data_IF_361472244923
#
_entry.id   IF_361472244923
#
_cell.length_a   1.000
_cell.length_b   1.000
_cell.length_c   1.000
_cell.angle_alpha   90.00
_cell.angle_beta   90.00
_cell.angle_gamma   90.00
#
_symmetry.space_group_name_H-M   'P 1'
#
loop_
_entity.id
_entity.type
_entity.pdbx_description
1 polymer ?
#
# COMPACT_ATOMS: atom_id res chain seq x y z
N UNK A 1 -14.40 18.21 -18.22
CA UNK A 1 -14.94 17.47 -19.21
C UNK A 1 -15.17 15.88 -19.37
N UNK A 2 -16.67 15.91 -20.06
CA UNK A 2 -17.24 14.78 -19.92
C UNK A 2 -16.52 13.53 -20.83
N UNK A 3 -16.43 12.29 -20.04
CA UNK A 3 -16.53 11.20 -20.70
C UNK A 3 -17.13 10.03 -20.11
N UNK A 4 -17.91 9.46 -21.39
CA UNK A 4 -18.49 8.33 -21.54
C UNK A 4 -17.84 6.91 -21.55
N UNK A 5 -17.48 6.35 -21.02
CA UNK A 5 -17.55 4.91 -20.85
C UNK A 5 -18.69 3.79 -21.32
N UNK A 6 -18.38 2.90 -22.54
CA UNK A 6 -19.74 2.04 -22.98
C UNK A 6 -18.74 0.70 -23.09
N UNK A 7 -20.27 -0.34 -23.07
CA UNK A 7 -19.94 -1.65 -23.50
C UNK A 7 -18.82 -2.16 -22.68
N UNK A 8 -18.62 -1.75 -21.42
CA UNK A 8 -17.36 -2.44 -19.84
C UNK A 8 -18.64 -3.06 -19.47
N UNK A 9 -18.00 -4.22 -18.69
CA UNK A 9 -18.66 -4.44 -17.32
C UNK A 9 -18.09 -3.92 -15.91
N UNK A 10 -19.00 -3.42 -15.42
CA UNK A 10 -18.98 -2.62 -14.17
C UNK A 10 -18.62 -3.72 -13.10
N UNK A 11 -17.30 -3.66 -12.36
CA UNK A 11 -17.20 -4.12 -11.36
C UNK A 11 -16.97 -3.67 -9.69
N UNK A 12 -18.05 -3.66 -8.97
CA UNK A 12 -17.98 -2.93 -7.14
C UNK A 12 -17.50 -4.28 -6.32
N UNK A 13 -17.29 -4.37 -5.68
CA UNK A 13 -16.99 -4.78 -3.99
C UNK A 13 -18.46 -5.64 -3.93
N UNK A 14 -19.12 -5.28 -4.22
CA UNK A 14 -20.46 -6.14 -4.05
C UNK A 14 -21.40 -7.11 -4.97
N UNK A 15 -20.48 -7.11 -6.19
CA UNK A 15 -21.07 -7.46 -7.87
C UNK A 15 -20.88 -6.38 -8.89
N UNK A 16 -21.48 -7.30 -9.57
CA UNK A 16 -20.93 -6.56 -11.43
C UNK A 16 -22.47 -6.40 -12.20
N UNK A 17 -21.85 -5.97 -12.69
CA UNK A 17 -23.27 -5.28 -14.48
C UNK A 17 -22.82 -4.72 -15.34
N UNK A 18 -23.54 -5.08 -16.42
CA UNK A 18 -23.43 -4.08 -18.07
C UNK A 18 -24.54 -3.08 -18.05
N UNK A 19 -23.43 -1.89 -17.95
CA UNK A 19 -23.72 -0.77 -18.12
C UNK A 19 -22.96 0.40 -18.40
N UNK A 20 -23.39 1.74 -18.74
CA UNK A 20 -22.54 2.57 -19.72
C UNK A 20 -22.12 3.46 -18.52
N UNK A 21 -21.27 4.14 -18.57
CA UNK A 21 -21.09 5.06 -17.36
C UNK A 21 -20.96 6.43 -18.09
N UNK A 22 -21.28 7.76 -17.58
CA UNK A 22 -21.19 9.28 -17.70
C UNK A 22 -20.73 9.98 -16.23
N UNK A 23 -19.48 10.21 -16.80
CA UNK A 23 -18.36 11.56 -15.96
C UNK A 23 -19.01 12.95 -16.79
N UNK A 24 -18.65 13.66 -15.35
CA UNK A 24 -18.71 15.36 -16.01
C UNK A 24 -17.81 15.96 -14.77
N UNK A 25 -16.70 16.66 -15.60
CA UNK A 25 -15.85 16.79 -14.29
C UNK A 25 -14.87 15.62 -13.64
N UNK A 26 -14.82 15.95 -12.09
CA UNK A 26 -14.36 14.78 -11.19
C UNK A 26 -15.71 14.14 -11.00
N UNK A 27 -16.65 14.04 -11.51
CA UNK A 27 -18.10 13.17 -10.96
C UNK A 27 -18.52 12.39 -11.97
N UNK A 28 -18.89 10.94 -11.10
CA UNK A 28 -19.70 9.98 -12.02
C UNK A 28 -21.20 10.45 -11.92
N UNK A 29 -21.65 11.05 -13.39
CA UNK A 29 -23.25 12.20 -13.08
C UNK A 29 -24.36 10.67 -13.83
N UNK A 30 -23.90 9.62 -14.06
CA UNK A 30 -25.16 8.63 -14.61
C UNK A 30 -24.33 7.16 -15.00
N UNK A 31 -25.44 6.27 -14.46
CA UNK A 31 -24.70 4.67 -14.58
C UNK A 31 -26.05 4.09 -15.58
N UNK A 32 -25.94 3.67 -16.57
CA UNK A 32 -27.26 3.20 -17.54
C UNK A 32 -27.14 2.77 -18.82
N UNK A 33 -28.02 2.37 -19.51
CA UNK A 33 -27.57 1.70 -20.82
C UNK A 33 -28.01 2.93 -21.56
N UNK A 34 -27.58 2.82 -23.15
CA UNK A 34 -27.43 4.28 -23.87
C UNK A 34 -27.67 5.51 -23.27
N UNK A 35 -26.55 6.18 -22.84
CA UNK A 35 -26.41 7.45 -22.10
C UNK A 35 -25.72 8.16 -23.05
N UNK A 36 -26.15 9.29 -23.29
CA UNK A 36 -26.27 10.19 -24.21
C UNK A 36 -24.39 10.90 -24.16
N UNK A 37 -23.95 10.76 -25.72
CA UNK A 37 -22.67 10.74 -25.59
C UNK A 37 -21.93 12.51 -26.06
N UNK A 38 -23.43 13.78 -26.10
CA UNK A 38 -23.18 14.56 -26.65
C UNK A 38 -22.61 15.18 -25.91
N UNK A 39 -21.32 15.63 -26.90
CA UNK A 39 -19.95 16.69 -25.99
C UNK A 39 -18.72 15.78 -25.05
N UNK A 40 -19.27 14.31 -25.47
CA UNK A 40 -18.32 13.77 -24.08
C UNK A 40 -17.01 13.09 -25.05
N UNK A 41 -16.07 12.96 -24.35
CA UNK A 41 -15.05 11.67 -25.03
C UNK A 41 -15.57 10.36 -24.44
N UNK A 42 -15.63 9.42 -25.83
CA UNK A 42 -16.35 8.32 -25.87
C UNK A 42 -15.28 6.90 -26.08
N UNK A 43 -15.02 6.11 -24.46
CA UNK A 43 -14.15 5.42 -23.81
C UNK A 43 -14.76 4.45 -24.54
N UNK A 44 -14.82 2.96 -25.27
CA UNK A 44 -15.18 1.69 -25.97
C UNK A 44 -14.76 0.82 -24.49
N UNK A 45 -14.94 0.50 -23.68
CA UNK A 45 -14.52 -0.87 -22.75
C UNK A 45 -15.32 -2.18 -23.48
N UNK A 46 -15.24 -2.83 -24.57
CA UNK A 46 -16.00 -3.94 -24.93
C UNK A 46 -14.72 -5.10 -24.56
N UNK A 47 -15.49 -5.83 -23.51
CA UNK A 47 -14.67 -6.92 -23.29
C UNK A 47 -13.23 -6.45 -21.71
N UNK A 48 -13.50 -5.75 -21.28
CA UNK A 48 -13.13 -4.71 -20.28
C UNK A 48 -14.32 -4.57 -19.14
N UNK A 49 -13.19 -5.47 -18.09
CA UNK A 49 -13.34 -4.46 -16.48
C UNK A 49 -13.36 -3.25 -16.32
N UNK A 50 -14.72 -2.65 -15.77
CA UNK A 50 -14.44 -1.23 -15.38
C UNK A 50 -14.76 -1.00 -14.05
N UNK A 51 -13.49 -0.42 -13.35
CA UNK A 51 -13.62 -0.69 -11.91
C UNK A 51 -12.62 0.13 -11.19
N UNK A 52 -13.57 0.65 -9.87
CA UNK A 52 -13.08 2.10 -9.23
C UNK A 52 -11.52 1.79 -9.00
N UNK A 53 -10.90 3.10 -8.98
CA UNK A 53 -9.54 3.24 -9.25
C UNK A 53 -8.79 2.43 -7.70
N UNK A 54 -7.78 1.85 -8.04
CA UNK A 54 -6.68 1.12 -7.18
C UNK A 54 -6.43 2.17 -5.99
N UNK A 55 -6.57 2.23 -4.76
CA UNK A 55 -6.34 3.27 -3.44
C UNK A 55 -4.80 1.72 -2.98
N UNK A 56 -3.41 2.38 -3.21
CA UNK A 56 -2.46 2.01 -2.65
C UNK A 56 -2.04 2.92 -1.05
N UNK A 57 -2.34 1.88 -0.28
CA UNK A 57 -2.13 2.42 1.02
C UNK A 57 -0.80 2.91 1.78
N UNK A 58 0.31 2.10 0.86
CA UNK A 58 1.51 2.11 1.32
C UNK A 58 2.37 2.41 0.38
N UNK A 59 3.08 3.34 0.09
CA UNK A 59 4.13 4.30 -0.50
C UNK A 59 5.28 4.61 0.42
N UNK A 60 6.72 4.74 -0.13
CA UNK A 60 7.77 5.24 0.38
C UNK A 60 8.37 6.07 -0.60
N UNK A 61 7.47 6.95 -1.23
CA UNK A 61 8.22 7.99 -2.37
C UNK A 61 9.06 8.92 -1.69
N UNK A 62 10.36 9.28 -2.38
CA UNK A 62 11.27 10.43 -2.02
C UNK A 62 11.60 10.72 -0.13
N UNK A 63 11.72 9.08 -0.21
CA UNK A 63 12.36 8.49 1.37
C UNK A 63 13.75 8.48 1.80
N UNK A 64 14.26 9.36 2.06
CA UNK A 64 15.26 9.09 2.86
C UNK A 64 15.48 8.31 4.58
N UNK A 65 16.41 7.04 3.68
CA UNK A 65 16.78 6.24 4.81
C UNK A 65 18.16 6.13 5.24
N UNK A 66 18.50 7.14 5.31
CA UNK A 66 19.82 7.98 6.00
C UNK A 66 21.01 6.83 5.43
N UNK A 67 21.32 5.87 4.42
CA UNK A 67 22.46 6.18 3.55
C UNK A 67 22.06 6.36 2.32
N UNK A 68 20.32 6.24 1.62
CA UNK A 68 20.04 7.11 0.50
C UNK A 68 18.77 7.35 0.47
N UNK A 69 18.27 8.24 -0.51
CA UNK A 69 17.19 8.13 -0.97
C UNK A 69 15.78 7.06 -1.82
N UNK A 70 15.51 6.74 -1.87
CA UNK A 70 14.62 6.09 -2.05
C UNK A 70 14.34 6.14 -3.94
N UNK A 71 14.74 5.44 -4.80
CA UNK A 71 14.70 5.77 -6.15
C UNK A 71 13.83 6.22 -7.00
N UNK A 72 12.74 6.22 -6.66
CA UNK A 72 11.54 7.13 -6.98
C UNK A 72 11.00 7.80 -6.21
N UNK A 73 10.68 9.25 -6.57
CA UNK A 73 10.08 10.11 -5.96
C UNK A 73 8.49 10.30 -6.42
N UNK A 74 7.39 10.89 -6.09
CA UNK A 74 6.50 11.22 -6.25
C UNK A 74 5.98 11.19 -7.64
N UNK A 75 6.42 12.20 -8.65
CA UNK A 75 6.37 12.16 -9.89
C UNK A 75 6.54 10.38 -10.62
N UNK A 76 7.82 9.89 -10.26
CA UNK A 76 8.19 8.84 -11.01
C UNK A 76 7.09 7.79 -10.28
N UNK A 77 7.18 7.44 -9.09
CA UNK A 77 6.10 7.01 -8.44
C UNK A 77 5.15 6.70 -8.68
N UNK A 78 4.04 7.76 -8.71
CA UNK A 78 3.03 8.38 -8.88
C UNK A 78 2.84 7.59 -10.21
N UNK A 79 3.37 7.99 -11.48
CA UNK A 79 3.23 8.18 -12.54
C UNK A 79 3.19 6.10 -13.26
N UNK A 80 4.04 5.48 -12.28
CA UNK A 80 4.40 3.84 -12.23
C UNK A 80 3.17 3.48 -11.71
N UNK A 81 2.36 4.02 -10.41
CA UNK A 81 1.15 3.58 -9.96
C UNK A 81 -0.32 3.87 -10.93
N UNK A 82 -0.19 5.04 -12.00
CA UNK A 82 -1.14 5.45 -12.61
C UNK A 82 -1.52 4.37 -13.70
N UNK A 83 -0.06 3.71 -14.55
CA UNK A 83 0.48 2.63 -15.24
C UNK A 83 -0.64 1.40 -15.14
N UNK A 84 -0.31 0.91 -13.72
CA UNK A 84 -0.80 0.19 -12.84
C UNK A 84 -2.26 0.32 -12.63
N UNK A 85 -3.16 1.15 -12.83
CA UNK A 85 -4.69 1.24 -12.14
C UNK A 85 -4.99 1.80 -11.03
N UNK A 86 -3.79 2.18 -10.09
CA UNK A 86 -3.77 2.86 -9.14
C UNK A 86 -4.00 4.35 -9.15
N UNK A 87 -4.99 4.99 -8.60
CA UNK A 87 -5.72 6.26 -8.79
C UNK A 87 -5.25 7.20 -7.56
N UNK A 88 -4.92 6.79 -6.76
CA UNK A 88 -4.77 7.46 -5.41
C UNK A 88 -3.57 6.59 -4.48
N UNK A 89 -2.80 7.22 -4.20
CA UNK A 89 -1.55 6.48 -2.75
C UNK A 89 -1.51 7.30 -1.51
N UNK A 90 -1.31 6.49 -0.58
CA UNK A 90 -1.28 6.95 0.53
C UNK A 90 0.19 6.57 1.09
N UNK A 91 0.81 7.92 1.33
CA UNK A 91 2.25 8.14 1.31
C UNK A 91 2.81 8.11 3.00
N UNK A 92 3.73 8.26 3.31
CA UNK A 92 4.36 8.36 4.72
C UNK A 92 5.16 9.49 4.93
N UNK A 93 3.97 10.83 5.14
CA UNK A 93 5.09 11.90 5.72
C UNK A 93 5.53 11.68 7.05
N UNK A 94 7.23 11.60 6.93
CA UNK A 94 7.63 11.13 8.22
C UNK A 94 7.97 12.33 8.95
N UNK A 95 7.95 12.23 10.18
CA UNK A 95 8.90 13.35 11.42
C UNK A 95 10.26 12.68 11.80
N UNK A 96 11.03 14.10 11.11
CA UNK A 96 12.54 14.08 11.67
C UNK A 96 12.49 13.89 13.39
N UNK A 97 13.05 13.03 13.76
CA UNK A 97 13.14 13.11 15.55
C UNK A 97 13.37 14.13 16.22
N UNK A 98 13.97 15.12 15.76
CA UNK A 98 14.15 16.67 16.13
C UNK A 98 12.80 17.54 15.57
N UNK A 99 12.33 17.15 14.47
CA UNK A 99 11.30 17.83 14.23
C UNK A 99 9.80 18.04 14.60
N UNK A 100 8.45 18.23 14.07
CA UNK A 100 7.09 18.88 14.28
C UNK A 100 6.60 17.82 13.61
N UNK A 101 5.35 17.29 13.50
CA UNK A 101 4.25 16.80 12.64
C UNK A 101 4.05 18.01 11.24
N UNK A 102 3.70 18.81 11.67
CA UNK A 102 3.61 19.87 10.53
C UNK A 102 4.95 20.06 9.84
N UNK A 103 5.69 20.10 9.96
CA UNK A 103 7.27 20.31 9.34
C UNK A 103 7.35 19.43 8.44
N UNK A 104 7.08 17.64 8.88
CA UNK A 104 6.49 16.45 7.98
C UNK A 104 5.99 16.87 6.80
N UNK A 105 4.62 17.49 7.35
CA UNK A 105 3.66 17.27 6.19
C UNK A 105 4.09 18.23 5.42
N UNK A 106 4.19 19.95 5.54
CA UNK A 106 4.67 20.60 4.85
C UNK A 106 6.23 20.06 3.86
N UNK A 107 6.73 19.16 4.16
CA UNK A 107 8.00 18.31 3.46
C UNK A 107 7.33 18.05 2.29
N UNK A 108 6.27 17.15 3.04
CA UNK A 108 5.62 15.91 2.15
C UNK A 108 5.06 16.36 0.86
N UNK A 109 4.21 17.74 0.96
CA UNK A 109 3.22 18.74 -0.16
C UNK A 109 4.23 18.75 -0.73
N UNK A 110 5.13 19.53 -0.90
CA UNK A 110 6.63 20.11 -1.47
C UNK A 110 6.95 18.56 -2.67
N UNK A 111 7.43 17.73 -1.75
CA UNK A 111 7.85 16.33 -2.36
C UNK A 111 6.60 15.78 -3.48
N UNK A 112 5.33 16.10 -2.79
CA UNK A 112 4.08 15.45 -3.81
C UNK A 112 4.07 16.35 -4.76
N UNK A 113 3.81 17.28 -5.26
CA UNK A 113 3.81 18.37 -6.23
C UNK A 113 4.29 17.39 -7.49
N UNK A 114 3.38 17.99 -8.74
CA UNK A 114 3.61 17.25 -9.99
C UNK A 114 3.16 15.62 -9.65
N UNK A 115 2.47 15.21 -8.98
CA UNK A 115 1.86 13.77 -8.99
C UNK A 115 0.68 13.26 -10.05
N UNK A 116 1.18 12.50 -10.52
CA UNK A 116 0.24 11.94 -11.72
C UNK A 116 -1.19 10.99 -10.56
N UNK A 117 -1.15 10.12 -9.82
CA UNK A 117 -2.01 10.10 -8.94
C UNK A 117 -2.36 10.80 -7.78
N UNK A 118 -3.75 11.12 -7.57
CA UNK A 118 -4.52 11.62 -6.71
C UNK A 118 -3.73 10.98 -4.90
N UNK A 119 -3.39 11.84 -3.89
CA UNK A 119 -2.11 11.35 -3.02
C UNK A 119 -2.77 11.86 -1.69
N UNK A 120 -2.23 11.16 -0.43
CA UNK A 120 -2.58 11.27 0.75
C UNK A 120 -1.45 11.18 1.82
N UNK A 121 -1.28 11.20 3.14
CA UNK A 121 -0.36 11.16 3.66
C UNK A 121 -1.12 10.46 4.89
N UNK A 122 -0.26 8.87 5.72
CA UNK A 122 -0.08 8.67 6.65
C UNK A 122 1.07 9.78 7.39
N UNK A 123 0.81 10.22 8.52
CA UNK A 123 2.03 10.12 9.57
C UNK A 123 3.16 9.72 9.79
N UNK A 124 3.96 9.25 10.00
CA UNK A 124 5.03 8.70 10.48
C UNK A 124 5.42 9.21 11.69
N UNK A 125 4.79 8.68 12.88
CA UNK A 125 5.32 9.66 14.12
C UNK A 125 6.69 8.90 14.59
N UNK A 126 7.76 9.38 14.62
CA UNK A 126 9.47 9.32 15.18
C UNK A 126 9.44 9.19 17.14
N UNK A 127 8.67 10.05 17.38
CA UNK A 127 8.78 10.35 18.37
C UNK A 127 7.14 11.27 19.52
N UNK A 128 7.04 10.50 20.31
CA UNK A 128 5.50 11.59 21.26
C UNK A 128 6.07 11.70 21.93
N UNK A 129 5.15 13.13 22.59
CA UNK A 129 5.72 13.79 23.69
C UNK A 129 4.19 14.81 23.56
N UNK A 130 4.14 15.87 24.58
CA UNK A 130 3.01 16.83 24.78
C UNK A 130 3.15 17.83 23.54
N UNK A 131 4.05 18.24 22.66
CA UNK A 131 4.03 18.73 22.01
C UNK A 131 3.58 18.00 20.49
N UNK A 132 3.53 16.71 20.40
CA UNK A 132 3.30 15.83 18.88
C UNK A 132 1.98 15.76 19.21
N UNK A 133 1.25 15.68 20.46
CA UNK A 133 -0.08 15.01 20.97
C UNK A 133 -0.72 16.59 20.52
N UNK A 134 -0.32 18.11 20.87
CA UNK A 134 -0.94 18.95 20.39
C UNK A 134 -1.24 18.88 19.06
N UNK A 135 0.25 18.63 18.42
CA UNK A 135 -0.31 18.22 16.57
C UNK A 135 -1.48 18.01 15.87
N UNK A 136 -1.58 16.74 16.67
CA UNK A 136 -3.03 16.15 15.98
C UNK A 136 -4.18 16.59 15.49
N UNK A 137 -4.45 17.99 16.34
CA UNK A 137 -5.60 18.84 15.56
C UNK A 137 -5.01 19.45 14.23
N UNK A 138 -4.10 20.09 14.26
CA UNK A 138 -3.62 20.58 13.27
C UNK A 138 -3.52 19.30 11.97
N UNK A 139 -3.45 18.27 12.21
CA UNK A 139 -3.40 17.17 11.29
C UNK A 139 -4.44 16.77 10.90
N UNK A 140 -5.40 16.79 11.83
CA UNK A 140 -6.94 16.59 11.66
C UNK A 140 -7.30 17.54 10.62
N UNK A 141 -7.47 18.91 11.14
CA UNK A 141 -7.34 19.85 10.09
C UNK A 141 -7.67 19.90 8.97
N UNK A 142 -6.35 19.27 8.48
CA UNK A 142 -5.43 19.10 7.06
C UNK A 142 -6.01 17.48 6.42
N UNK A 143 -6.44 17.28 7.10
CA UNK A 143 -7.09 16.12 6.29
C UNK A 143 -5.99 14.63 7.01
N UNK A 144 -5.03 14.76 7.48
CA UNK A 144 -4.26 13.61 7.63
C UNK A 144 -4.85 12.96 9.26
N UNK A 145 -6.01 11.80 8.71
CA UNK A 145 -6.61 11.11 9.66
C UNK A 145 -5.96 9.60 10.07
N UNK A 146 -4.59 9.13 9.40
CA UNK A 146 -3.99 7.81 9.60
C UNK A 146 -2.90 8.53 10.15
N UNK A 147 -1.80 7.14 11.21
CA UNK A 147 -0.84 7.59 11.67
C UNK A 147 0.11 6.23 11.44
N UNK A 148 1.32 6.46 11.67
CA UNK A 148 2.07 5.19 11.46
C UNK A 148 3.36 4.96 12.84
N UNK A 149 3.49 4.10 13.71
CA UNK A 149 4.63 3.79 14.41
C UNK A 149 4.90 2.89 14.41
N UNK A 150 6.48 2.79 14.62
CA UNK A 150 7.62 1.75 14.76
C UNK A 150 7.85 0.86 15.66
N UNK A 151 8.03 -0.68 16.28
CA UNK A 151 8.53 -1.29 16.56
C UNK A 151 9.98 -1.42 16.72
N UNK A 152 10.15 -1.10 15.33
CA UNK A 152 11.87 -1.24 15.12
C UNK A 152 12.09 -0.36 14.32
N UNK A 153 13.49 -0.59 14.24
CA UNK A 153 14.47 0.70 13.10
C UNK A 153 14.86 2.09 14.63
N UNK A 154 16.06 1.69 14.41
CA UNK A 154 16.87 3.25 15.26
C UNK A 154 16.30 5.09 15.25
N UNK A 155 16.24 5.21 15.51
CA UNK A 155 15.69 7.28 14.85
C UNK A 155 14.30 6.70 14.65
N UNK A 156 13.44 5.48 14.34
CA UNK A 156 12.04 5.48 14.02
C UNK A 156 11.04 4.93 15.49
N UNK A 157 11.71 3.94 16.19
CA UNK A 157 11.21 2.97 17.36
C UNK A 157 11.05 4.01 18.06
N UNK A 158 9.93 3.83 18.81
CA UNK A 158 9.02 4.16 19.94
C UNK A 158 8.76 2.94 20.80
N UNK A 159 8.29 3.16 22.12
CA UNK A 159 8.00 2.40 23.01
C UNK A 159 6.52 2.39 23.12
N UNK A 160 6.35 1.01 24.66
CA UNK A 160 5.03 1.16 24.60
C UNK A 160 4.48 1.60 25.04
N UNK A 161 4.69 2.69 25.66
CA UNK A 161 3.99 3.94 26.76
C UNK A 161 3.84 5.03 25.83
N UNK A 162 4.31 5.07 24.81
CA UNK A 162 4.54 5.95 23.55
C UNK A 162 3.58 6.00 22.81
N UNK A 163 3.48 4.76 22.19
CA UNK A 163 2.45 3.85 21.42
C UNK A 163 0.93 4.32 22.17
N UNK A 164 0.78 3.44 23.46
CA UNK A 164 -0.11 3.93 24.21
C UNK A 164 -0.84 4.78 24.02
N UNK A 165 -0.10 6.17 24.44
CA UNK A 165 -0.22 7.49 24.52
C UNK A 165 -0.93 8.13 22.92
N UNK A 166 -0.41 7.66 22.18
CA UNK A 166 -0.62 8.22 20.55
C UNK A 166 -2.06 7.69 20.35
N UNK A 167 -2.31 6.28 20.62
CA UNK A 167 -3.35 5.51 20.28
C UNK A 167 -4.78 6.51 21.04
N UNK A 168 -5.01 6.25 21.94
CA UNK A 168 -5.62 7.38 23.30
C UNK A 168 -6.01 8.38 22.22
N UNK A 169 -4.94 9.34 22.08
CA UNK A 169 -4.99 10.73 21.53
C UNK A 169 -5.67 10.07 20.15
N UNK A 170 -5.01 9.43 18.91
CA UNK A 170 -6.29 8.90 17.81
C UNK A 170 -7.45 8.51 18.01
N UNK A 171 -7.41 8.00 18.94
CA UNK A 171 -9.33 7.86 19.00
C UNK A 171 -10.17 8.41 19.49
N UNK A 172 -9.85 9.47 20.34
CA UNK A 172 -10.37 10.89 20.87
C UNK A 172 -10.34 11.68 19.01
N UNK A 173 -9.78 11.46 18.22
CA UNK A 173 -9.45 12.35 16.50
C UNK A 173 -10.39 11.53 15.25
N UNK A 174 -10.78 9.80 16.28
CA UNK A 174 -11.71 9.27 15.14
C UNK A 174 -10.14 8.93 14.08
N UNK A 175 -8.81 8.74 14.43
CA UNK A 175 -7.69 8.07 13.42
C UNK A 175 -7.33 7.03 13.91
N UNK A 176 -6.50 6.26 13.18
CA UNK A 176 -5.97 5.03 12.93
C UNK A 176 -4.38 5.32 12.65
N UNK A 177 -4.30 4.19 14.12
CA UNK A 177 -2.59 3.89 13.50
C UNK A 177 -1.98 2.72 13.13
N UNK A 178 -1.42 2.78 12.25
CA UNK A 178 -0.71 1.32 11.80
C UNK A 178 0.52 1.12 12.48
N UNK A 179 0.55 0.08 12.80
CA UNK A 179 2.33 -0.45 13.62
C UNK A 179 3.20 -0.87 12.37
N UNK A 180 4.61 -1.06 12.47
CA UNK A 180 4.91 -2.00 12.14
C UNK A 180 5.76 -2.50 12.80
N UNK A 181 5.26 -4.13 13.51
CA UNK A 181 5.17 -5.30 14.54
C UNK A 181 6.64 -5.71 13.90
N UNK A 182 7.62 -5.31 14.07
CA UNK A 182 8.96 -6.29 14.92
C UNK A 182 9.80 -6.46 16.35
N UNK A 183 10.17 -7.19 16.83
CA UNK A 183 10.76 -7.33 18.48
C UNK A 183 12.00 -6.86 17.73
N UNK A 184 12.13 -5.31 18.28
CA UNK A 184 14.11 -4.77 18.13
C UNK A 184 14.69 -4.90 18.85
N UNK A 185 14.61 -5.37 20.34
CA UNK A 185 15.60 -6.07 21.02
C UNK A 185 16.37 -7.02 20.15
N UNK A 186 14.77 -8.42 20.40
CA UNK A 186 15.73 -9.27 19.94
C UNK A 186 16.26 -9.55 18.19
N UNK A 187 15.51 -8.96 17.48
CA UNK A 187 16.23 -8.57 16.22
C UNK A 187 17.23 -8.14 16.21
N UNK A 188 18.08 -7.06 16.82
CA UNK A 188 18.91 -6.79 17.11
C UNK A 188 20.21 -7.87 17.33
N UNK A 189 19.88 -8.34 18.88
CA UNK A 189 20.43 -9.43 19.01
C UNK A 189 21.09 -10.47 18.25
N UNK A 190 20.34 -11.23 17.34
CA UNK A 190 19.91 -11.74 16.24
C UNK A 190 21.00 -11.55 14.79
N UNK A 191 21.16 -10.35 14.87
CA UNK A 191 21.98 -9.68 13.95
C UNK A 191 23.33 -9.59 14.56
N UNK A 192 23.69 -9.58 15.70
CA UNK A 192 24.73 -9.31 16.43
C UNK A 192 25.72 -11.08 16.18
N UNK A 193 24.75 -11.93 16.59
CA UNK A 193 25.01 -13.23 16.74
C UNK A 193 25.29 -13.79 14.98
N UNK A 194 24.65 -13.48 14.64
CA UNK A 194 25.01 -13.74 12.98
C UNK A 194 25.88 -12.83 12.46
N UNK A 195 26.36 -12.10 12.97
CA UNK A 195 27.66 -11.03 12.68
C UNK A 195 28.78 -12.16 13.50
N UNK A 196 28.59 -12.63 14.36
CA UNK A 196 29.74 -13.14 15.33
C UNK A 196 29.71 -14.30 14.61
N UNK A 197 29.19 -15.18 13.51
CA UNK A 197 29.25 -15.97 13.23
C UNK A 197 30.19 -16.05 11.71
N UNK A 198 30.13 -14.86 11.33
CA UNK A 198 30.69 -14.13 10.19
C UNK A 198 29.57 -14.04 8.71
N UNK A 199 28.29 -14.40 9.22
CA UNK A 199 27.54 -14.19 8.04
C UNK A 199 26.85 -12.84 7.85
N UNK A 200 27.10 -12.86 6.32
CA UNK A 200 27.19 -11.07 5.51
C UNK A 200 25.87 -11.09 4.50
N UNK A 201 25.92 -12.68 4.08
CA UNK A 201 24.81 -12.57 2.81
C UNK A 201 23.56 -12.44 2.96
N UNK A 202 22.45 -12.20 1.83
CA UNK A 202 21.12 -11.74 1.89
C UNK A 202 20.44 -12.69 2.81
N UNK A 203 20.88 -14.13 2.43
CA UNK A 203 19.90 -14.95 3.47
C UNK A 203 20.30 -14.85 4.88
N UNK A 204 21.03 -14.30 5.66
CA UNK A 204 20.89 -13.72 6.93
C UNK A 204 20.01 -12.86 7.42
N UNK A 205 18.99 -12.55 6.42
CA UNK A 205 18.20 -11.34 6.66
C UNK A 205 17.02 -11.39 7.20
N UNK A 206 16.12 -12.65 6.55
CA UNK A 206 15.18 -13.57 7.13
C UNK A 206 15.83 -14.56 8.14
N UNK A 207 16.72 -15.09 8.44
CA UNK A 207 17.25 -15.56 9.74
C UNK A 207 17.24 -14.62 10.86
N UNK A 208 17.83 -13.59 10.77
CA UNK A 208 18.03 -12.60 12.16
C UNK A 208 16.09 -12.18 12.50
N UNK A 209 15.27 -12.25 11.83
CA UNK A 209 14.11 -11.52 11.74
C UNK A 209 12.32 -12.93 11.64
N UNK A 210 12.99 -14.02 11.93
CA UNK A 210 12.36 -15.13 12.00
C UNK A 210 10.79 -14.62 12.11
N UNK A 211 9.77 -15.79 12.15
CA UNK A 211 7.99 -15.16 12.83
C UNK A 211 7.83 -14.96 13.86
N UNK A 212 8.47 -15.20 14.00
CA UNK A 212 8.02 -15.08 16.11
C UNK A 212 8.01 -13.50 16.24
N UNK A 213 9.22 -13.26 15.63
CA UNK A 213 9.99 -11.51 15.85
C UNK A 213 8.85 -10.75 15.73
N UNK A 214 7.78 -11.26 14.74
CA UNK A 214 6.55 -9.88 14.07
C UNK A 214 5.56 -10.63 14.89
N UNK A 215 5.55 -11.92 15.48
CA UNK A 215 3.87 -12.41 15.80
C UNK A 215 4.15 -11.66 17.39
N UNK A 216 5.59 -11.85 18.21
CA UNK A 216 5.09 -11.34 19.34
C UNK A 216 4.76 -9.42 19.56
N UNK A 217 5.39 -9.43 18.32
CA UNK A 217 5.32 -7.49 18.20
C UNK A 217 3.60 -7.33 17.98
N UNK A 218 3.19 -8.19 16.98
CA UNK A 218 1.28 -7.91 16.88
C UNK A 218 0.79 -8.81 18.10
N UNK A 219 1.31 -9.19 18.87
CA UNK A 219 -0.04 -9.77 20.02
C UNK A 219 0.45 -8.68 21.11
N UNK A 220 2.10 -8.65 21.40
CA UNK A 220 1.81 -6.91 22.01
C UNK A 220 1.11 -5.67 21.68
N UNK A 221 1.09 -5.76 20.04
CA UNK A 221 0.72 -4.47 20.32
C UNK A 221 -0.99 -4.51 20.15
N UNK A 222 -1.77 -6.18 19.98
CA UNK A 222 -3.07 -6.28 20.22
C UNK A 222 -3.71 -6.22 21.59
N UNK A 223 -2.82 -6.13 22.44
CA UNK A 223 -2.92 -5.63 24.07
C UNK A 223 -3.09 -4.77 24.36
N UNK A 224 -2.19 -3.89 23.58
CA UNK A 224 -1.85 -2.18 23.81
C UNK A 224 -2.77 -1.42 23.23
N UNK A 225 -3.39 -1.61 21.88
CA UNK A 225 -4.54 -0.98 21.66
C UNK A 225 -6.08 -1.18 22.22
N UNK A 226 -6.33 -2.32 22.38
CA UNK A 226 -7.19 -3.02 23.38
C UNK A 226 -6.67 -2.25 25.15
N UNK A 227 -6.13 -2.01 25.67
CA UNK A 227 -5.82 -0.95 26.91
C UNK A 227 -6.42 0.18 26.48
N UNK A 228 -5.73 0.83 25.47
CA UNK A 228 -5.96 1.96 25.21
C UNK A 228 -7.49 2.66 24.48
N UNK A 229 -8.43 1.03 24.34
CA UNK A 229 -9.79 1.34 23.66
C UNK A 229 -10.07 2.05 22.38
N UNK A 230 -8.45 1.14 21.16
CA UNK A 230 -8.82 1.89 20.16
C UNK A 230 -8.73 0.57 18.99
N UNK A 231 -9.24 0.95 17.59
CA UNK A 231 -9.05 -0.50 17.03
C UNK A 231 -7.11 -0.28 16.78
N UNK A 232 -7.14 -1.92 16.22
CA UNK A 232 -5.92 -2.12 15.73
C UNK A 232 -5.49 -2.45 14.14
N UNK A 233 -4.58 -1.60 13.57
CA UNK A 233 -4.07 -1.30 12.40
C UNK A 233 -2.93 -2.43 12.12
N UNK A 234 -2.33 -3.57 11.78
CA UNK A 234 -1.50 -4.13 11.41
C UNK A 234 -0.83 -3.63 9.97
N UNK A 235 0.41 -2.75 9.48
CA UNK A 235 0.44 -2.70 8.37
C UNK A 235 1.59 -3.85 7.40
N UNK A 236 1.85 -4.58 6.11
CA UNK A 236 2.64 -5.03 6.00
C UNK A 236 2.47 -6.52 6.65
N UNK A 237 1.91 -6.87 7.45
CA UNK A 237 1.70 -8.01 7.90
C UNK A 237 2.32 -9.48 6.83
N UNK A 238 3.31 -10.60 7.20
CA UNK A 238 4.25 -11.60 6.74
C UNK A 238 3.83 -12.65 7.12
N UNK A 239 3.40 -13.36 8.65
CA UNK A 239 3.88 -14.42 8.91
C UNK A 239 2.14 -14.80 8.98
N UNK A 240 1.86 -16.20 9.12
CA UNK A 240 0.48 -17.18 9.92
C UNK A 240 1.29 -16.51 11.08
N UNK A 241 1.73 -16.75 12.11
CA UNK A 241 1.52 -16.76 13.24
C UNK A 241 1.61 -15.80 13.74
N UNK A 242 1.78 -14.28 13.11
CA UNK A 242 1.20 -13.05 13.31
C UNK A 242 -0.22 -12.47 13.13
N UNK A 243 -0.89 -13.50 11.56
CA UNK A 243 -2.25 -13.30 11.46
C UNK A 243 -3.04 -14.42 12.56
N UNK A 244 -2.16 -15.42 13.37
CA UNK A 244 -3.22 -15.82 14.65
C UNK A 244 -3.42 -14.82 15.35
N UNK A 245 -2.30 -14.59 16.06
CA UNK A 245 -2.21 -13.68 17.42
C UNK A 245 -3.26 -12.10 16.50
N UNK A 246 -3.54 -12.06 15.39
CA UNK A 246 -4.73 -10.69 15.43
C UNK A 246 -6.10 -11.33 15.03
N UNK A 247 -6.26 -12.46 14.71
CA UNK A 247 -7.57 -12.99 14.69
C UNK A 247 -7.69 -13.76 16.43
N UNK A 248 -6.95 -14.09 16.95
CA UNK A 248 -7.15 -14.34 18.30
C UNK A 248 -7.73 -13.00 19.22
N UNK A 249 -7.51 -11.49 18.69
CA UNK A 249 -7.73 -10.40 19.10
C UNK A 249 -9.02 -10.26 19.12
N UNK A 250 -9.61 -10.73 17.38
CA UNK A 250 -11.08 -10.74 16.81
C UNK A 250 -11.65 -11.17 17.89
N UNK A 251 -11.40 -12.48 18.11
CA UNK A 251 -12.44 -13.20 18.89
C UNK A 251 -12.84 -13.00 20.09
N UNK A 252 -11.40 -12.36 20.49
CA UNK A 252 -12.07 -11.49 21.98
C UNK A 252 -13.13 -9.92 21.67
N UNK A 253 -13.63 -10.01 20.37
CA UNK A 253 -14.18 -8.59 20.37
C UNK A 253 -13.34 -7.45 20.29
N UNK A 254 -12.04 -7.80 19.97
CA UNK A 254 -10.97 -6.26 19.87
C UNK A 254 -11.49 -5.90 18.22
N UNK A 255 -11.61 -4.61 17.55
CA UNK A 255 -11.70 -4.15 16.33
C UNK A 255 -9.97 -4.13 15.91
N UNK A 256 -9.75 -4.89 14.85
CA UNK A 256 -8.82 -5.21 14.00
C UNK A 256 -8.55 -5.08 12.80
N UNK A 257 -7.32 -4.63 12.34
CA UNK A 257 -7.33 -4.49 10.79
C UNK A 257 -6.14 -4.77 10.08
N UNK A 258 -5.73 -5.51 9.11
CA UNK A 258 -4.44 -5.99 8.78
C UNK A 258 -4.64 -5.42 7.21
N UNK A 259 -2.69 -5.26 6.78
CA UNK A 259 -2.81 -5.04 5.55
C UNK A 259 -1.51 -6.03 5.02
N UNK A 260 -1.71 -6.70 3.76
CA UNK A 260 -0.74 -7.32 3.56
C UNK A 260 0.13 -6.62 2.31
N UNK A 261 1.46 -7.26 1.31
CA UNK A 261 1.88 -6.82 0.57
C UNK A 261 1.95 -8.18 -0.96
N UNK A 262 1.99 -7.87 -1.85
CA UNK A 262 2.51 -8.92 -2.83
C UNK A 262 3.53 -9.72 -2.73
N UNK A 263 4.81 -8.99 -2.01
CA UNK A 263 5.71 -9.49 -2.25
C UNK A 263 6.04 -11.03 -1.10
N UNK A 264 4.54 -10.59 -0.09
CA UNK A 264 4.67 -11.98 0.61
C UNK A 264 3.17 -13.09 0.38
N UNK A 265 2.57 -12.27 -0.53
CA UNK A 265 1.82 -13.49 -0.95
C UNK A 265 2.27 -14.33 -2.31
N UNK A 266 3.32 -14.01 -2.61
CA UNK A 266 4.25 -14.32 -4.20
C UNK A 266 5.63 -14.69 -4.41
N UNK A 267 6.64 -14.51 -3.07
CA UNK A 267 7.81 -14.63 -3.10
C UNK A 267 7.98 -15.55 -1.23
N UNK A 268 9.19 -16.01 -1.57
CA UNK A 268 9.31 -16.90 -0.45
C UNK A 268 11.16 -16.80 -0.20
N UNK A 269 11.67 -16.71 1.11
CA UNK A 269 12.95 -16.73 1.49
C UNK A 269 13.85 -17.55 0.75
N UNK A 270 13.48 -18.35 -0.40
CA UNK A 270 14.71 -19.04 -1.08
C UNK A 270 15.24 -17.76 -2.08
N UNK A 271 14.12 -16.75 -2.21
CA UNK A 271 14.74 -15.83 -3.12
C UNK A 271 16.30 -15.13 -2.62
N UNK A 272 16.74 -14.82 -1.42
CA UNK A 272 17.75 -14.57 -0.66
C UNK A 272 19.26 -15.22 -1.00
N UNK A 273 18.82 -16.39 -1.54
CA UNK A 273 19.65 -17.05 -1.40
C UNK A 273 20.15 -17.11 -3.74
N UNK A 274 18.88 -16.44 -4.67
CA UNK A 274 19.73 -15.98 -5.84
C UNK A 274 20.69 -15.42 -5.89
N UNK A 275 21.45 -15.47 -7.01
CA UNK A 275 22.65 -14.25 -6.99
C UNK A 275 22.65 -13.23 -7.03
N UNK A 276 21.40 -12.61 -7.15
CA UNK A 276 21.16 -11.03 -6.59
C UNK A 276 20.20 -10.85 -5.37
N UNK A 277 20.22 -11.50 -4.43
CA UNK A 277 19.34 -11.54 -3.59
C UNK A 277 19.55 -10.69 -2.63
N UNK A 278 20.38 -9.95 -2.62
CA UNK A 278 20.36 -8.54 -2.30
C UNK A 278 19.26 -7.81 -2.39
N UNK A 279 18.55 -7.47 -3.77
CA UNK A 279 17.80 -6.80 -4.19
C UNK A 279 15.83 -7.46 -3.34
N UNK A 280 16.10 -8.34 -2.76
CA UNK A 280 15.10 -8.79 -1.93
C UNK A 280 14.90 -8.42 -0.56
N UNK A 281 15.99 -7.84 0.18
CA UNK A 281 16.12 -7.37 1.33
C UNK A 281 15.08 -6.55 1.57
N UNK A 282 13.78 -7.06 2.15
CA UNK A 282 13.09 -5.78 2.99
C UNK A 282 12.51 -6.37 4.29
N UNK A 283 11.85 -5.10 4.89
CA UNK A 283 11.01 -5.53 5.94
C UNK A 283 9.52 -5.15 6.44
N UNK A 284 8.85 -6.17 6.93
CA UNK A 284 9.38 -7.59 7.20
C UNK A 284 9.93 -8.17 6.09
N UNK A 285 11.05 -9.32 6.18
CA UNK A 285 11.52 -10.02 5.28
C UNK A 285 10.45 -11.22 4.51
N UNK A 286 11.08 -11.44 3.22
CA UNK A 286 9.96 -12.83 2.51
C UNK A 286 10.15 -14.24 3.64
N UNK A 287 8.81 -14.65 3.89
CA UNK A 287 9.04 -15.82 4.51
C UNK A 287 8.92 -17.05 4.04
N UNK A 288 8.12 -18.08 4.57
CA UNK A 288 7.86 -19.51 4.17
C UNK A 288 6.67 -19.43 3.19
N UNK A 289 6.42 -20.36 2.61
CA UNK A 289 5.82 -21.07 1.58
C UNK A 289 4.69 -21.03 2.58
N UNK A 290 5.10 -21.77 4.21
CA UNK A 290 3.29 -21.79 4.44
C UNK A 290 3.07 -20.52 4.91
N UNK A 291 3.59 -19.63 5.17
CA UNK A 291 3.14 -18.26 5.76
C UNK A 291 2.16 -17.75 4.09
N UNK A 292 2.97 -17.97 3.52
CA UNK A 292 2.81 -17.14 1.90
C UNK A 292 0.72 -17.58 1.48
N UNK A 293 0.44 -19.36 2.29
CA UNK A 293 -0.30 -19.46 2.06
C UNK A 293 -1.59 -19.59 2.78
N UNK A 294 -1.72 -19.47 4.00
CA UNK A 294 -1.60 -18.55 5.31
C UNK A 294 -2.30 -17.16 5.07
N UNK A 295 -1.58 -16.47 4.13
CA UNK A 295 -2.17 -15.18 4.05
C UNK A 295 -2.80 -15.07 3.13
N UNK A 296 -3.25 -15.71 1.81
CA UNK A 296 -3.85 -15.98 0.88
C UNK A 296 -5.17 -16.57 1.26
N UNK A 297 -4.91 -17.35 1.98
CA UNK A 297 -6.33 -18.14 3.16
C UNK A 297 -6.77 -16.93 3.98
N UNK A 298 -6.13 -16.04 4.17
CA UNK A 298 -6.21 -14.87 5.27
C UNK A 298 -7.43 -14.06 4.63
N UNK A 299 -7.12 -13.54 2.68
CA UNK A 299 -7.31 -13.18 1.83
C UNK A 299 -8.86 -14.00 2.05
N UNK A 300 -8.75 -14.69 1.16
CA UNK A 300 -9.75 -15.43 0.83
C UNK A 300 -11.23 -15.76 2.04
N UNK A 301 -10.93 -15.41 3.43
CA UNK A 301 -11.74 -15.82 4.86
C UNK A 301 -11.87 -14.67 5.05
N UNK A 302 -11.52 -13.03 4.36
CA UNK A 302 -11.46 -11.73 4.84
C UNK A 302 -11.00 -11.68 6.36
N UNK A 303 -9.88 -12.32 6.35
CA UNK A 303 -9.21 -11.80 7.46
C UNK A 303 -8.37 -10.82 7.73
N UNK A 304 -7.86 -10.32 6.55
CA UNK A 304 -6.88 -9.81 6.00
C UNK A 304 -7.50 -8.31 5.27
N UNK A 305 -7.85 -7.35 5.42
CA UNK A 305 -8.34 -5.63 4.96
C UNK A 305 -7.68 -4.85 3.71
N UNK A 306 -6.94 -5.32 3.78
CA UNK A 306 -5.81 -4.65 2.45
C UNK A 306 -4.92 -5.00 1.90
N UNK A 307 -4.55 -4.51 0.89
CA UNK A 307 -3.06 -5.14 -0.07
C UNK A 307 -2.82 -3.73 -0.47
N UNK A 308 -1.73 -3.62 0.03
CA UNK A 308 -1.10 -2.28 -0.07
C UNK A 308 0.02 -2.63 -0.58
N UNK A 309 1.30 -2.05 -1.17
CA UNK A 309 2.61 -2.41 -1.98
C UNK A 309 4.03 -2.44 -0.82
N UNK A 310 3.94 -1.65 -0.15
CA UNK A 310 5.30 -1.44 0.85
C UNK A 310 5.90 -0.39 -0.17
N UNK A 311 5.89 -0.15 -1.61
CA UNK A 311 6.76 0.29 -2.54
C UNK A 311 7.56 1.12 -2.32
N UNK A 312 8.97 0.76 -1.63
CA UNK A 312 10.06 1.29 -1.83
C UNK A 312 11.25 1.07 -2.51
N UNK A 313 11.60 1.85 -3.41
CA UNK A 313 12.65 1.54 -4.84
C UNK A 313 13.87 2.27 -4.56
N UNK A 314 14.79 0.68 -4.79
CA UNK A 314 16.46 1.03 -4.74
C UNK A 314 16.86 0.64 -6.13
N UNK A 315 17.84 0.98 -6.89
CA UNK A 315 18.48 0.55 -7.80
C UNK A 315 19.42 -0.24 -7.21
N UNK A 316 19.95 -1.41 -8.11
CA UNK A 316 21.00 -2.48 -8.06
C UNK A 316 21.96 -1.86 -7.14
N UNK A 317 23.08 -0.38 -7.79
CA UNK A 317 24.02 -0.07 -7.00
C UNK A 317 23.47 0.84 -5.22
N UNK A 318 22.09 1.26 -5.28
CA UNK A 318 22.16 1.55 -3.75
C UNK A 318 21.38 0.29 -2.79
N UNK A 319 21.42 -0.80 -3.30
CA UNK A 319 20.95 -2.45 -2.49
C UNK A 319 22.58 -2.21 -2.27
N UNK A 320 23.87 -2.10 -2.94
CA UNK A 320 24.75 -2.90 -2.48
C UNK A 320 25.98 -1.24 -1.76
N UNK A 321 25.42 -0.65 -1.44
CA UNK A 321 25.82 0.61 -0.88
C UNK A 321 27.27 0.07 0.86
N UNK A 322 25.61 -0.51 1.19
CA UNK A 322 26.51 -1.45 2.37
C UNK A 322 27.35 -2.50 2.24
N UNK A 323 27.46 -2.39 0.84
CA UNK A 323 29.00 -3.59 0.58
C UNK A 323 28.13 -5.36 0.54
N UNK A 324 26.67 -5.26 0.28
CA UNK A 324 26.03 -6.41 0.40
C UNK A 324 25.32 -7.20 1.58
N UNK A 325 25.84 -6.57 2.08
CA UNK A 325 25.81 -7.33 3.67
C UNK A 325 24.33 -7.06 4.17
N UNK A 326 23.69 -8.13 4.50
CA UNK A 326 22.29 -8.10 5.07
C UNK A 326 21.65 -6.73 5.83
N UNK A 327 22.81 -6.75 6.97
CA UNK A 327 22.31 -5.86 8.08
C UNK A 327 22.53 -4.05 7.48
N UNK A 328 23.21 -3.73 6.69
CA UNK A 328 23.40 -2.76 5.93
C UNK A 328 23.22 -2.36 4.78
N UNK A 329 22.12 -3.32 3.77
CA UNK A 329 21.50 -2.95 2.86
C UNK A 329 20.20 -2.47 3.15
N UNK A 330 20.19 -1.40 2.25
CA UNK A 330 18.08 -0.61 1.90
C UNK A 330 17.33 -1.63 1.61
N UNK A 331 16.44 -1.54 3.10
CA UNK A 331 15.65 -2.07 2.66
C UNK A 331 13.79 -1.63 2.38
N UNK A 332 13.63 -2.73 1.37
CA UNK A 332 12.78 -2.22 0.53
C UNK A 332 12.43 -2.98 -0.86
N UNK A 333 11.28 -2.93 -1.98
CA UNK A 333 11.58 -3.03 -3.35
C UNK A 333 10.14 -2.40 -4.01
N UNK A 334 10.11 -2.52 -5.47
CA UNK A 334 9.44 -2.07 -5.71
C UNK A 334 7.93 -2.63 -5.74
N UNK A 335 6.95 -2.12 -6.17
CA UNK A 335 5.78 -3.06 -6.52
C UNK A 335 4.47 -2.23 -7.01
N UNK A 336 4.15 -0.86 -7.25
CA UNK A 336 2.98 0.28 -7.22
C UNK A 336 2.59 0.05 -8.51
N UNK A 337 3.18 -0.21 -10.03
CA UNK A 337 2.84 -0.56 -11.17
C UNK A 337 2.02 -2.11 -11.05
N UNK A 338 2.90 -2.90 -10.57
CA UNK A 338 2.54 -3.94 -10.90
C UNK A 338 1.37 -5.32 -9.71
N UNK A 339 0.64 -4.32 -8.95
CA UNK A 339 0.13 -4.79 -7.64
C UNK A 339 -1.49 -5.10 -8.49
N UNK A 340 -2.01 -4.41 -9.31
CA UNK A 340 -3.13 -5.27 -9.83
C UNK A 340 -3.19 -5.94 -10.78
N UNK A 341 -1.93 -6.33 -11.51
CA UNK A 341 -1.66 -7.33 -12.26
C UNK A 341 -0.97 -8.34 -11.86
N UNK A 342 -0.50 -8.66 -10.71
CA UNK A 342 -0.69 -9.52 -9.83
C UNK A 342 -1.62 -10.08 -9.02
N UNK A 343 -2.27 -8.94 -8.55
CA UNK A 343 -3.71 -9.92 -7.64
C UNK A 343 -4.79 -10.65 -8.77
N UNK A 344 -4.58 -9.94 -10.01
CA UNK A 344 -5.27 -10.18 -10.86
C UNK A 344 -5.03 -11.73 -11.27
N UNK A 345 -3.57 -12.10 -11.62
CA UNK A 345 -3.18 -13.09 -11.86
C UNK A 345 -3.45 -14.02 -11.25
N UNK A 346 -2.34 -14.40 -9.85
CA UNK A 346 -2.25 -15.04 -8.97
C UNK A 346 -3.42 -15.28 -8.31
N UNK A 347 -4.44 -14.28 -8.06
CA UNK A 347 -5.56 -14.30 -6.92
C UNK A 347 -6.84 -14.56 -7.75
N UNK A 348 -7.18 -13.65 -8.99
CA UNK A 348 -8.31 -14.26 -9.69
C UNK A 348 -8.64 -15.39 -10.82
N UNK A 349 -6.84 -14.66 -11.46
CA UNK A 349 -7.08 -16.33 -12.43
C UNK A 349 -6.64 -17.36 -12.17
N UNK A 350 -6.12 -17.47 -10.74
CA UNK A 350 -6.18 -18.86 -10.36
C UNK A 350 -6.88 -19.04 -9.15
N UNK A 351 -7.87 -18.61 -9.08
CA UNK A 351 -9.39 -18.38 -8.38
C UNK A 351 -9.44 -18.74 -7.02
N UNK A 352 -7.96 -18.05 -6.43
CA UNK A 352 -8.00 -17.64 -5.02
C UNK A 352 -8.95 -16.58 -4.77
N UNK A 353 -9.42 -15.62 -5.19
CA UNK A 353 -10.20 -14.54 -4.98
C UNK A 353 -11.24 -14.27 -6.14
N UNK A 354 -12.49 -13.57 -6.09
CA UNK A 354 -13.09 -13.00 -7.06
C UNK A 354 -12.77 -11.82 -7.55
N UNK A 355 -12.96 -11.25 -8.66
CA UNK A 355 -12.84 -10.02 -8.97
C UNK A 355 -13.43 -8.95 -7.99
N UNK A 356 -14.45 -9.10 -7.41
CA UNK A 356 -15.44 -8.15 -6.11
C UNK A 356 -14.53 -8.24 -5.22
N UNK A 357 -13.72 -9.24 -4.50
CA UNK A 357 -12.56 -9.46 -3.76
C UNK A 357 -11.43 -8.78 -4.42
N UNK A 358 -10.93 -8.41 -5.23
CA UNK A 358 -10.21 -8.02 -5.92
C UNK A 358 -10.25 -6.23 -5.68
N UNK A 359 -11.19 -5.76 -5.83
CA UNK A 359 -12.21 -4.20 -5.77
C UNK A 359 -12.44 -4.30 -3.94
N UNK A 360 -12.79 -4.79 -3.77
CA UNK A 360 -12.43 -4.98 -2.60
C UNK A 360 -11.24 -4.46 -1.78
N UNK A 361 -10.42 -5.56 -1.40
CA UNK A 361 -8.94 -5.43 -0.79
C UNK A 361 -8.03 -4.20 -1.18
N UNK A 362 -8.25 -3.59 -3.11
CA UNK A 362 -7.66 -2.73 -3.77
C UNK A 362 -8.55 -1.03 -3.62
N UNK A 363 -9.64 -1.26 -3.74
CA UNK A 363 -10.44 0.16 -3.75
C UNK A 363 -11.85 -0.10 -2.39
N UNK A 364 -12.00 -1.00 -2.68
CA UNK A 364 -13.39 -0.21 -1.36
C UNK A 364 -13.09 -0.15 -0.20
N UNK A 365 -12.44 -1.36 0.69
CA UNK A 365 -11.56 -1.21 1.95
C UNK A 365 -10.54 -0.19 2.20
N UNK A 366 -9.83 0.32 1.67
CA UNK A 366 -8.85 0.97 1.54
C UNK A 366 -9.37 2.40 1.35
N UNK A 367 -10.76 3.08 0.70
CA UNK A 367 -11.22 4.06 0.98
C UNK A 367 -12.38 3.80 2.43
N UNK A 368 -12.69 3.08 2.86
CA UNK A 368 -13.17 3.35 3.85
C UNK A 368 -12.32 3.61 5.15
N UNK A 369 -11.09 2.58 5.31
CA UNK A 369 -10.23 2.69 6.12
C UNK A 369 -9.80 4.30 6.36
N UNK A 370 -9.60 4.81 5.19
CA UNK A 370 -8.78 5.93 5.31
C UNK A 370 -9.69 6.95 4.87
N UNK A 371 -10.48 6.91 5.28
CA UNK A 371 -11.37 8.18 5.58
C UNK A 371 -12.03 8.92 3.65
N UNK A 372 -11.96 8.13 2.98
CA UNK A 372 -11.96 8.47 1.48
C UNK A 372 -13.68 8.45 0.60
N UNK A 373 -15.15 8.65 1.43
CA UNK A 373 -16.35 8.40 1.13
C UNK A 373 -16.67 8.20 -0.68
N UNK A 374 -15.93 9.29 -0.73
CA UNK A 374 -16.28 9.39 -2.17
C UNK A 374 -15.83 8.57 -3.18
N UNK A 375 -14.91 7.92 -3.18
CA UNK A 375 -14.01 6.61 -3.81
C UNK A 375 -14.12 5.68 -3.24
N UNK A 376 -13.58 4.51 -4.11
CA UNK A 376 -13.90 2.61 -3.75
C UNK A 376 -14.75 1.77 -4.53
N UNK A 377 -15.82 2.83 -4.99
CA UNK A 377 -16.85 2.21 -5.81
C UNK A 377 -17.04 3.05 -6.72
N UNK A 378 -17.38 2.16 -8.12
CA UNK A 378 -18.40 3.12 -8.96
C UNK A 378 -19.90 3.02 -8.91
N UNK A 379 -20.27 4.48 -8.49
CA UNK A 379 -21.79 4.97 -8.37
C UNK A 379 -21.95 6.45 -8.37
N UNK A 380 -23.22 6.65 -8.75
CA UNK A 380 -23.37 7.95 -8.65
C UNK A 380 -23.07 9.20 -7.75
N UNK A 381 -22.24 10.22 -8.05
CA UNK A 381 -21.71 11.52 -7.43
C UNK A 381 -20.96 10.97 -6.70
N UNK A 382 -20.16 9.62 -7.35
CA UNK A 382 -18.96 9.33 -6.32
C UNK A 382 -17.78 9.92 -7.32
N UNK A 383 -16.37 9.98 -7.15
CA UNK A 383 -15.52 10.61 -7.71
C UNK A 383 -15.10 9.67 -8.99
N UNK A 384 -14.98 10.62 -10.02
CA UNK A 384 -14.48 10.00 -11.43
C UNK A 384 -13.11 9.50 -11.52
N UNK A 385 -12.60 8.36 -10.56
CA UNK A 385 -11.30 7.68 -10.43
C UNK A 385 -11.78 6.45 -10.83
N UNK A 386 -11.63 6.10 -11.66
CA UNK A 386 -12.23 4.75 -12.76
C UNK A 386 -10.93 4.05 -13.21
N UNK A 387 -10.66 2.80 -13.64
CA UNK A 387 -9.71 1.95 -14.59
C UNK A 387 -10.78 0.90 -14.95
N UNK A 388 -10.20 1.15 -16.72
CA UNK A 388 -10.87 0.00 -17.50
C UNK A 388 -9.57 -0.59 -17.74
N UNK A 389 -9.78 -2.05 -17.14
CA UNK A 389 -9.03 -3.29 -16.82
C UNK A 389 -9.58 -4.09 -18.58
N UNK A 390 -7.95 -4.44 -18.97
CA UNK A 390 -8.42 -5.49 -20.48
C UNK A 390 -7.90 -6.85 -19.59
N UNK A 391 -8.74 -7.60 -19.48
CA UNK A 391 -8.00 -9.08 -19.14
C UNK A 391 -7.61 -9.43 -20.07
N UNK A 392 -7.80 -9.54 -21.52
CA UNK A 392 -6.89 -10.25 -22.24
C UNK A 392 -5.08 -9.92 -22.75
N UNK A 393 -4.67 -8.65 -21.77
CA UNK A 393 -3.34 -8.25 -21.62
C UNK A 393 -2.29 -9.87 -21.07
N UNK A 394 -1.33 -9.94 -21.75
CA UNK A 394 -0.01 -11.10 -21.28
C UNK A 394 0.71 -10.35 -21.30
N UNK A 395 1.70 -10.84 -20.11
CA UNK A 395 3.20 -10.35 -20.75
C UNK A 395 3.98 -10.78 -19.08
N UNK A 396 5.50 -10.97 -19.47
CA UNK A 396 6.26 -11.33 -18.61
C UNK A 396 6.54 -9.74 -17.49
N UNK A 397 6.86 -9.64 -16.05
CA UNK A 397 7.65 -8.64 -15.58
C UNK A 397 9.06 -8.71 -15.78
N UNK A 398 10.21 -8.40 -16.05
CA UNK A 398 11.27 -8.21 -16.47
C UNK A 398 11.44 -6.82 -15.42
N UNK A 399 13.01 -6.82 -15.12
CA UNK A 399 13.66 -5.59 -14.50
C UNK A 399 13.49 -4.46 -15.53
N UNK A 400 13.27 -4.05 -16.22
CA UNK A 400 13.28 -3.22 -17.56
C UNK A 400 11.88 -2.46 -18.16
N UNK A 401 10.83 -3.32 -18.25
CA UNK A 401 9.89 -2.96 -18.87
C UNK A 401 8.85 -2.88 -17.43
N UNK A 402 9.35 -2.05 -17.09
CA UNK A 402 7.94 -0.75 -15.32
C UNK A 402 8.61 0.93 -15.67
N UNK A 403 7.93 1.54 -15.54
CA UNK A 403 7.92 2.79 -15.07
C UNK A 403 8.61 3.24 -13.97
N UNK A 404 9.70 2.57 -13.22
CA UNK A 404 10.12 2.67 -11.67
C UNK A 404 11.00 3.51 -12.50
N UNK A 405 12.01 4.39 -11.45
CA UNK A 405 13.27 5.28 -11.45
C UNK A 405 14.44 3.82 -11.09
N UNK A 406 13.74 2.52 -11.10
CA UNK A 406 15.21 1.70 -11.09
C UNK A 406 15.25 0.65 -11.85
N UNK A 407 16.61 0.07 -11.50
CA UNK A 407 17.11 -1.13 -12.55
C UNK A 407 16.56 -2.36 -11.81
N UNK A 408 15.59 -2.33 -11.54
CA UNK A 408 15.29 -4.21 -11.10
C UNK A 408 14.00 -4.17 -10.63
N UNK A 409 13.80 -5.49 -10.37
CA UNK A 409 12.25 -5.81 -10.25
C UNK A 409 12.18 -7.23 -8.95
N UNK A 410 11.72 -7.12 -8.07
CA UNK A 410 11.70 -8.56 -6.96
C UNK A 410 10.63 -9.32 -7.49
N UNK A 411 9.60 -8.60 -8.49
CA UNK A 411 9.07 -9.55 -9.73
C UNK A 411 9.43 -10.09 -11.16
N UNK A 412 10.76 -9.69 -11.53
CA UNK A 412 11.07 -10.33 -12.48
C UNK A 412 10.90 -11.92 -12.70
N UNK A 413 10.44 -11.66 -13.96
CA UNK A 413 10.70 -13.49 -14.52
C UNK A 413 8.71 -13.78 -13.86
N UNK A 414 7.89 -12.95 -13.54
CA UNK A 414 6.05 -13.33 -13.24
C UNK A 414 5.47 -13.51 -14.25
N UNK A 415 5.11 -14.20 -14.83
CA UNK A 415 3.95 -14.09 -16.15
C UNK A 415 2.69 -13.49 -15.70
N UNK A 416 1.68 -12.41 -15.61
CA UNK A 416 0.89 -11.74 -15.69
C UNK A 416 0.02 -11.59 -16.42
N UNK A 417 -1.13 -11.53 -16.81
CA UNK A 417 -2.57 -11.51 -17.47
C UNK A 417 -2.83 -10.17 -16.74
N UNK A 418 -3.99 -9.21 -17.37
CA UNK A 418 -4.78 -7.97 -17.78
C UNK A 418 -3.74 -7.26 -17.02
N UNK A 419 -3.86 -5.87 -17.60
CA UNK A 419 -3.52 -4.78 -17.41
C UNK A 419 -4.43 -3.50 -17.58
N UNK A 420 -4.18 -2.60 -16.65
CA UNK A 420 -4.92 -1.17 -16.97
C UNK A 420 -5.27 -0.37 -18.51
N UNK A 421 -5.69 -0.41 -18.99
CA UNK A 421 -5.97 -0.01 -20.56
C UNK A 421 -6.49 1.10 -20.40
N UNK A 422 -6.67 1.91 -19.94
CA UNK A 422 -7.94 3.00 -19.49
C UNK A 422 -7.71 3.68 -18.13
N UNK A 423 -6.73 4.69 -17.56
CA UNK A 423 -7.38 5.29 -16.49
C UNK A 423 -7.73 6.86 -16.22
N UNK A 424 -8.74 6.69 -15.77
CA UNK A 424 -9.34 8.19 -15.32
C UNK A 424 -9.02 8.54 -14.14
N UNK A 425 -8.23 9.88 -13.68
CA UNK A 425 -8.67 10.36 -12.53
C UNK A 425 -8.84 11.72 -12.30
N UNK A 426 -9.65 12.05 -11.27
CA UNK A 426 -10.58 13.41 -11.22
C UNK A 426 -11.20 13.73 -12.55
N UNK A 427 -11.72 12.60 -13.33
CA UNK A 427 -12.36 12.75 -14.31
C UNK A 427 -11.57 13.43 -15.87
N UNK A 428 -10.20 13.40 -15.52
CA UNK A 428 -9.20 13.54 -16.79
C UNK A 428 -8.79 12.18 -17.11
N UNK A 429 -8.59 11.79 -18.32
CA UNK A 429 -8.23 10.58 -19.60
C UNK A 429 -6.64 10.63 -19.21
N UNK A 430 -5.97 9.54 -17.94
CA UNK A 430 -4.19 9.81 -17.42
C UNK A 430 -3.99 9.03 -18.19
N UNK A 431 -4.13 7.81 -18.41
CA UNK A 431 -3.80 6.43 -19.14
C UNK A 431 -4.58 6.43 -20.20
N UNK A 432 -4.23 6.47 -21.47
CA UNK A 432 -4.50 5.78 -22.61
C UNK A 432 -4.42 4.71 -23.42
N UNK A 433 -4.76 3.71 -23.96
CA UNK A 433 -4.08 2.21 -24.05
C UNK A 433 -2.76 1.84 -23.63
N UNK A 434 -2.73 1.53 -22.17
CA UNK A 434 -1.46 1.25 -21.50
C UNK A 434 -0.61 2.47 -21.19
N UNK A 435 -0.55 3.48 -22.12
CA UNK A 435 0.41 4.49 -21.85
C UNK A 435 -0.12 5.80 -20.97
N UNK A 436 0.88 6.93 -20.61
CA UNK A 436 0.74 7.82 -20.17
C UNK A 436 0.03 8.85 -21.08
N UNK A 437 -1.10 9.38 -21.18
CA UNK A 437 -1.41 10.74 -21.70
C UNK A 437 -1.69 11.86 -21.19
N UNK A 438 -1.31 12.09 -20.00
CA UNK A 438 -1.54 13.20 -19.12
C UNK A 438 -0.31 13.12 -18.16
N UNK A 439 0.40 14.02 -17.35
CA UNK A 439 1.34 13.75 -16.23
C UNK A 439 0.58 14.80 -14.87
N UNK A 440 1.16 14.71 -14.08
CA UNK A 440 0.83 15.66 -12.80
C UNK A 440 -0.19 16.68 -12.44
N UNK A 441 -1.57 15.43 -12.65
CA UNK A 441 -2.95 15.87 -12.45
C UNK A 441 -3.35 15.36 -11.18
N UNK A 442 -2.95 14.73 -10.19
CA UNK A 442 -2.83 14.47 -9.08
C UNK A 442 -3.33 15.57 -8.64
N UNK A 443 -3.81 15.45 -7.14
CA UNK A 443 -4.76 16.37 -6.22
C UNK A 443 -4.42 15.87 -4.72
N UNK A 444 -4.28 16.11 -3.42
CA UNK A 444 -4.07 15.64 -2.46
C UNK A 444 -5.41 15.48 -2.18
N UNK A 445 -5.59 14.54 -1.42
CA UNK A 445 -7.15 14.13 -0.66
C UNK A 445 -7.28 14.24 0.74
N UNK A 446 -7.92 14.90 1.23
CA UNK A 446 -8.04 15.64 2.58
C UNK A 446 -9.19 14.05 3.14
N UNK A 447 -8.50 13.86 3.86
CA UNK A 447 -9.18 12.58 4.37
C UNK A 447 -10.37 12.88 5.54
N UNK A 448 -11.23 12.14 5.78
CA UNK A 448 -12.22 12.22 7.18
C UNK A 448 -11.82 11.14 7.87
N UNK A 449 -12.32 10.56 9.44
CA UNK A 449 -11.98 9.57 10.26
C UNK A 449 -12.19 8.31 9.37
N UNK A 450 -11.60 7.17 9.82
CA UNK A 450 -11.79 5.76 9.13
C UNK A 450 -12.97 5.45 9.48
N UNK A 451 -13.05 4.83 8.58
CA UNK A 451 -15.11 3.77 8.69
C UNK A 451 -15.15 2.57 8.92
N UNK A 452 -15.24 1.80 9.57
CA UNK A 452 -15.29 0.54 9.99
C UNK A 452 -15.69 -0.23 8.64
N UNK A 453 -15.28 -1.11 8.48
CA UNK A 453 -15.52 -2.70 7.70
C UNK A 453 -16.30 -3.65 8.08
N UNK A 454 -16.66 -4.11 9.38
CA UNK A 454 -17.25 -4.89 10.04
C UNK A 454 -17.84 -4.68 11.02
#
# INVERSE_FOLDING_TARGET
MRILIKNGTIVNANGRERKDILTDGDRIIAIGGNLDAAGAEVIDAAGCYVMPGFIDTHTHFDLDVGLCVTADNFRTGTRAAALGGTTCVLDFATQDRDGTLRQALETWHKKAEGSSCNYGFHMAIARWDAETEKEMDYMSDNGVTSYKMYMVYDGLKVDDGQIYAALKTARDHGALIGIHCENWEVLLRRIEELKEQGVTEPWGHPVSRPAEVEAEAVARYMRIAQLAGTPAYVVHLSTEEGLIEAQRARARGQEVYLETCPQYLLLTDDRYRDPDGVKFIMSPPLRKDADREALWQGLKEGALDTIGTDHCSFTMEQKLLGGGKFFKTPNGGAGVQHRGQLIYTYGVCEGRLTLEDMVKYLSYNPSRLFGMPDRGEIAEEKAADIVIWDPSVSGTITDTNHAYNCDNSVFAGFDVKGAARHVIINGEHIVENGSIKLEGRGRYISRTGYMKLR
#
